data_IF_010558106879
#
_entry.id   IF_010558106879
#
_cell.length_a   1.000
_cell.length_b   1.000
_cell.length_c   1.000
_cell.angle_alpha   90.00
_cell.angle_beta   90.00
_cell.angle_gamma   90.00
#
_symmetry.space_group_name_H-M   'P 1'
#
loop_
_entity.id
_entity.type
_entity.pdbx_description
1 polymer ?
#
# COMPACT_ATOMS: atom_id res chain seq x y z
N UNK A 1 7.62 -6.45 -15.09
CA UNK A 1 8.35 -5.37 -14.22
C UNK A 1 10.09 -5.26 -13.91
N UNK A 2 11.00 -5.12 -13.86
CA UNK A 2 12.21 -5.01 -13.20
C UNK A 2 12.22 -3.67 -12.88
N UNK A 3 12.58 -3.24 -11.65
CA UNK A 3 12.48 -1.87 -10.95
C UNK A 3 14.25 -1.93 -10.99
N UNK A 4 14.76 -1.14 -11.60
CA UNK A 4 16.06 -0.85 -11.41
C UNK A 4 16.58 -0.36 -9.73
N UNK A 5 17.93 -0.91 -10.11
CA UNK A 5 18.34 -0.13 -8.45
C UNK A 5 18.92 0.74 -8.50
N UNK A 6 18.61 1.62 -7.64
CA UNK A 6 19.21 3.38 -8.25
C UNK A 6 19.71 3.76 -6.59
N UNK A 7 20.73 4.17 -6.84
CA UNK A 7 21.36 4.84 -5.58
C UNK A 7 20.54 5.56 -4.53
N UNK A 8 20.63 5.73 -3.11
CA UNK A 8 19.35 5.94 -2.81
C UNK A 8 17.77 5.47 -2.52
N UNK A 9 17.86 4.09 -2.94
CA UNK A 9 16.17 3.83 -3.04
C UNK A 9 16.59 3.12 -2.95
N UNK A 10 15.63 2.27 -1.51
CA UNK A 10 15.76 0.84 -1.27
C UNK A 10 14.16 -0.13 -1.13
N UNK A 11 14.13 -1.30 -1.88
CA UNK A 11 12.90 -2.02 -1.37
C UNK A 11 13.44 -3.37 -0.78
N UNK A 12 12.75 -2.98 0.24
CA UNK A 12 12.63 -3.84 0.73
C UNK A 12 11.48 -4.78 0.80
N UNK A 13 11.39 -6.23 0.59
CA UNK A 13 10.41 -7.27 0.37
C UNK A 13 10.50 -7.64 1.83
N UNK A 14 9.13 -7.72 2.30
CA UNK A 14 8.71 -8.79 3.22
C UNK A 14 7.54 -9.98 3.23
N UNK A 15 7.92 -11.21 4.00
CA UNK A 15 6.57 -11.95 3.94
C UNK A 15 6.70 -12.78 5.02
N UNK A 16 5.30 -12.96 5.82
CA UNK A 16 5.25 -13.31 7.04
C UNK A 16 3.91 -13.86 6.78
N UNK A 17 4.78 -15.20 7.66
CA UNK A 17 3.86 -16.82 7.40
C UNK A 17 3.21 -16.96 8.76
N UNK A 18 2.21 -17.60 8.81
CA UNK A 18 1.42 -17.79 9.84
C UNK A 18 2.49 -18.46 11.24
N UNK A 19 3.40 -19.49 10.93
CA UNK A 19 4.04 -19.85 11.88
C UNK A 19 5.04 -19.21 12.11
N UNK A 20 5.40 -18.08 11.76
CA UNK A 20 6.18 -16.65 11.94
C UNK A 20 5.50 -15.58 13.33
N UNK A 21 4.36 -15.76 12.35
CA UNK A 21 3.34 -14.86 13.84
C UNK A 21 3.08 -15.06 15.32
N UNK A 22 2.98 -16.58 15.02
CA UNK A 22 2.24 -17.33 16.11
C UNK A 22 3.29 -17.21 17.01
N UNK A 23 4.76 -17.62 16.72
CA UNK A 23 6.03 -17.27 17.82
C UNK A 23 6.10 -15.84 17.74
N UNK A 24 5.78 -15.09 17.29
CA UNK A 24 5.81 -13.43 17.33
C UNK A 24 4.91 -12.89 18.60
N UNK A 25 3.71 -13.35 18.48
CA UNK A 25 2.69 -13.53 19.26
C UNK A 25 3.26 -14.22 20.76
N UNK A 26 3.63 -14.99 20.95
CA UNK A 26 4.14 -15.92 22.31
C UNK A 26 5.42 -14.85 22.26
N UNK A 27 5.97 -14.53 21.84
CA UNK A 27 7.20 -13.94 22.00
C UNK A 27 6.43 -11.98 22.82
N UNK A 28 5.79 -11.30 22.42
CA UNK A 28 5.24 -10.34 22.89
C UNK A 28 3.97 -10.97 24.46
N UNK A 29 3.67 -11.73 24.45
CA UNK A 29 3.01 -12.05 25.46
C UNK A 29 3.88 -12.52 26.91
N UNK A 30 5.11 -12.69 26.56
CA UNK A 30 6.19 -12.84 27.59
C UNK A 30 6.48 -11.84 27.98
N UNK A 31 6.60 -10.56 27.42
CA UNK A 31 6.90 -9.35 27.84
C UNK A 31 6.22 -8.23 27.62
N UNK A 32 5.84 -7.89 29.39
CA UNK A 32 4.51 -6.89 29.57
C UNK A 32 4.94 -5.63 29.03
N UNK A 33 6.38 -5.11 28.57
CA UNK A 33 6.05 -3.90 27.95
C UNK A 33 6.06 -3.57 26.89
N UNK A 34 5.72 -4.75 26.02
CA UNK A 34 4.75 -4.76 24.50
C UNK A 34 3.15 -4.78 24.57
N UNK A 35 2.96 -5.40 25.90
CA UNK A 35 1.50 -4.93 26.52
C UNK A 35 1.17 -3.85 26.43
N UNK A 36 1.84 -3.07 27.22
CA UNK A 36 1.58 -1.70 27.80
C UNK A 36 1.64 -0.44 26.68
N UNK A 37 2.73 -0.61 25.80
CA UNK A 37 3.28 0.42 24.43
C UNK A 37 2.86 -0.04 22.73
N UNK A 38 1.56 0.04 22.48
CA UNK A 38 1.55 -0.37 20.83
C UNK A 38 2.38 0.22 20.34
N UNK A 39 2.83 1.30 20.25
CA UNK A 39 4.13 1.95 19.19
C UNK A 39 5.40 1.36 19.54
N UNK A 40 5.98 0.48 20.52
CA UNK A 40 7.03 -0.31 20.46
C UNK A 40 6.62 -1.60 20.10
N UNK A 41 5.71 -2.04 20.11
CA UNK A 41 5.14 -3.13 19.55
C UNK A 41 5.09 -3.25 17.86
N UNK A 42 4.74 -2.11 17.39
CA UNK A 42 4.79 -2.11 16.05
C UNK A 42 5.72 -1.71 15.57
N UNK A 43 6.60 -1.33 15.94
CA UNK A 43 7.87 -0.92 15.98
C UNK A 43 8.94 -2.15 15.61
N UNK A 44 9.19 -2.54 17.02
CA UNK A 44 9.65 -4.48 16.81
C UNK A 44 9.11 -5.11 15.50
N UNK A 45 7.62 -4.97 15.31
CA UNK A 45 7.34 -5.62 13.98
C UNK A 45 8.08 -5.57 13.07
N UNK A 46 7.63 -4.18 12.81
CA UNK A 46 8.35 -4.12 11.24
C UNK A 46 9.36 -4.27 10.91
N UNK A 47 10.45 -3.89 12.31
CA UNK A 47 11.73 -4.69 12.17
C UNK A 47 12.17 -5.86 12.36
N UNK A 48 11.16 -6.61 13.00
CA UNK A 48 11.21 -8.17 12.73
C UNK A 48 10.78 -8.70 11.17
N UNK A 49 10.14 -8.30 10.61
CA UNK A 49 9.54 -8.42 9.50
C UNK A 49 10.34 -7.56 8.48
N UNK A 50 11.30 -6.78 8.56
CA UNK A 50 12.27 -5.91 7.66
C UNK A 50 13.21 -5.88 8.40
N UNK A 51 13.92 -6.52 8.69
CA UNK A 51 15.64 -6.65 9.20
C UNK A 51 16.31 -5.72 8.91
N UNK A 52 16.25 -5.32 7.45
CA UNK A 52 17.37 -4.90 6.76
C UNK A 52 16.42 -3.10 6.58
N UNK A 53 15.53 -2.43 7.31
CA UNK A 53 14.90 -1.45 7.20
C UNK A 53 15.79 -0.46 8.17
N UNK A 54 16.55 -0.03 8.26
CA UNK A 54 17.33 0.97 9.50
C UNK A 54 16.31 2.00 9.58
N UNK A 55 16.81 2.40 11.53
CA UNK A 55 16.05 3.47 11.76
C UNK A 55 16.13 4.81 10.86
N UNK A 56 17.03 5.07 10.56
CA UNK A 56 17.00 6.26 9.29
C UNK A 56 16.85 6.65 8.36
N UNK A 57 16.23 5.45 7.69
CA UNK A 57 15.50 4.88 6.21
C UNK A 57 14.52 5.90 6.14
N UNK A 58 14.12 6.19 5.22
CA UNK A 58 12.53 7.27 4.96
C UNK A 58 11.74 6.65 4.56
N UNK A 59 11.31 6.02 5.02
CA UNK A 59 9.55 4.61 4.10
C UNK A 59 9.22 6.35 3.34
N UNK A 60 8.58 5.55 1.82
CA UNK A 60 8.18 6.68 1.08
C UNK A 60 6.77 6.17 0.42
N UNK A 61 6.66 4.48 0.55
CA UNK A 61 5.80 3.65 0.15
C UNK A 61 5.76 2.46 0.72
N UNK A 62 4.66 1.84 1.48
CA UNK A 62 3.95 0.71 1.58
C UNK A 62 3.41 -0.32 0.64
N UNK A 63 3.78 -1.20 0.55
CA UNK A 63 2.49 -2.29 -0.67
C UNK A 63 2.70 -3.21 0.34
N UNK A 64 1.58 -4.15 0.40
CA UNK A 64 0.78 -4.64 1.18
C UNK A 64 -0.03 -6.09 0.44
N UNK A 65 -0.18 -6.73 0.04
CA UNK A 65 -0.60 -8.63 0.12
C UNK A 65 -1.42 -8.82 1.46
N UNK A 66 -2.35 -8.52 1.55
CA UNK A 66 -3.11 -9.85 3.36
C UNK A 66 -3.70 -10.51 2.87
N UNK A 67 -4.07 -12.05 4.02
CA UNK A 67 -4.75 -12.58 3.98
C UNK A 67 -6.03 -11.97 5.14
N UNK A 68 -7.22 -12.13 4.85
CA UNK A 68 -8.47 -11.32 5.49
C UNK A 68 -8.09 -11.85 7.14
N UNK A 69 -7.27 -12.75 7.26
CA UNK A 69 -7.52 -13.55 8.80
C UNK A 69 -6.22 -12.76 9.76
N UNK A 70 -5.15 -12.51 8.64
CA UNK A 70 -4.21 -11.58 8.98
C UNK A 70 -3.78 -10.22 8.90
N UNK A 71 -4.98 -9.09 8.84
CA UNK A 71 -5.41 -8.28 8.61
C UNK A 71 -4.75 -7.81 9.94
N UNK A 72 -5.10 -7.74 11.29
CA UNK A 72 -4.51 -7.08 12.13
C UNK A 72 -2.77 -6.97 12.40
N UNK A 73 -2.17 -8.01 11.72
CA UNK A 73 -0.73 -7.72 11.30
C UNK A 73 -0.10 -6.59 10.03
N UNK A 74 -1.07 -7.02 8.81
CA UNK A 74 -0.91 -5.57 7.92
C UNK A 74 -1.22 -4.07 8.69
N UNK A 75 -2.00 -4.40 9.70
CA UNK A 75 -2.20 -2.97 10.40
C UNK A 75 -1.16 -2.32 10.92
N UNK A 76 -0.99 -3.43 11.50
CA UNK A 76 0.22 -2.81 12.73
C UNK A 76 1.36 -2.47 12.37
N UNK A 77 1.72 -2.92 10.62
CA UNK A 77 2.92 -2.48 9.65
C UNK A 77 2.60 -1.50 9.13
N UNK A 78 1.25 -1.04 8.81
CA UNK A 78 0.86 0.38 8.28
C UNK A 78 0.96 1.31 9.24
N UNK A 79 0.99 0.91 10.49
CA UNK A 79 0.79 2.11 11.76
C UNK A 79 2.44 2.40 11.41
N UNK A 80 3.01 1.14 11.96
CA UNK A 80 4.32 1.43 12.35
C UNK A 80 5.25 2.11 11.02
N UNK A 81 4.88 1.83 9.69
CA UNK A 81 5.31 2.56 8.85
C UNK A 81 4.80 4.24 8.76
N UNK A 82 3.98 4.28 8.74
CA UNK A 82 2.78 5.59 8.74
C UNK A 82 3.45 6.17 10.07
N UNK A 83 3.74 5.97 11.27
CA UNK A 83 4.40 6.87 12.34
C UNK A 83 6.00 7.09 12.24
N UNK A 84 6.56 6.20 11.31
CA UNK A 84 8.06 6.22 11.36
C UNK A 84 8.23 7.68 10.43
N UNK A 85 6.98 7.19 9.40
CA UNK A 85 7.21 8.46 7.89
C UNK A 85 6.43 9.76 9.03
N UNK A 86 6.09 9.87 9.74
CA UNK A 86 5.12 11.08 9.97
C UNK A 86 3.74 11.28 9.39
N UNK A 87 3.39 10.29 8.98
CA UNK A 87 2.10 10.05 8.04
C UNK A 87 2.52 10.29 6.53
N UNK A 88 3.64 10.31 6.40
CA UNK A 88 4.54 11.17 4.98
C UNK A 88 4.41 9.51 4.05
N UNK A 89 3.18 8.69 3.90
CA UNK A 89 3.73 7.71 2.83
C UNK A 89 2.40 7.01 2.20
N UNK A 90 3.06 6.50 1.30
CA UNK A 90 2.22 6.74 0.23
C UNK A 90 1.77 4.92 0.83
N UNK A 91 0.63 4.51 0.80
CA UNK A 91 -0.05 3.12 1.03
C UNK A 91 -0.63 2.03 0.29
N UNK A 92 -0.58 1.45 0.03
CA UNK A 92 -1.42 0.58 -1.24
C UNK A 92 -1.46 -0.43 -1.21
N UNK A 93 -2.51 -1.42 -1.23
CA UNK A 93 -2.76 -3.03 -0.82
C UNK A 93 -3.99 -3.69 -1.19
N UNK A 94 -4.13 -4.61 -1.04
CA UNK A 94 -5.43 -5.54 -1.37
C UNK A 94 -5.28 -6.68 -0.37
N UNK A 95 -6.41 -7.34 0.08
CA UNK A 95 -7.02 -8.12 0.85
C UNK A 95 -7.69 -9.57 -0.29
N UNK A 96 -6.96 -10.38 0.39
CA UNK A 96 -6.96 -11.93 -0.73
C UNK A 96 -8.04 -12.92 0.16
N UNK A 97 -8.97 -13.65 -0.32
CA UNK A 97 -9.62 -14.43 0.13
C UNK A 97 -8.67 -15.82 0.20
N UNK A 98 -8.89 -16.71 1.21
CA UNK A 98 -8.45 -17.97 1.63
C UNK A 98 -7.98 -19.23 0.27
N UNK A 99 -8.54 -18.29 -0.97
CA UNK A 99 -7.83 -18.74 -2.22
C UNK A 99 -6.76 -18.94 -2.98
N UNK A 100 -6.16 -18.05 -2.11
CA UNK A 100 -4.48 -18.28 -2.43
C UNK A 100 -3.68 -19.07 -1.50
N UNK A 101 -4.33 -19.99 -0.88
CA UNK A 101 -4.03 -21.52 -0.03
C UNK A 101 -4.25 -22.50 -1.04
N UNK A 102 -5.17 -22.53 -1.82
CA UNK A 102 -5.20 -23.44 -2.76
C UNK A 102 -4.41 -23.63 -4.19
N UNK A 103 -3.19 -22.44 -4.47
CA UNK A 103 -2.66 -22.43 -5.47
C UNK A 103 -1.23 -23.30 -5.61
N UNK A 104 -1.65 -24.99 -5.29
CA UNK A 104 -0.25 -25.50 -6.32
C UNK A 104 -0.04 -25.05 -7.43
N UNK A 105 -1.24 -24.12 -8.20
CA UNK A 105 -0.34 -23.76 -9.41
C UNK A 105 0.75 -22.60 -9.67
N UNK A 106 1.66 -22.94 -10.05
CA UNK A 106 2.91 -22.58 -9.95
C UNK A 106 2.73 -20.83 -10.85
N UNK A 107 1.40 -20.25 -11.57
CA UNK A 107 1.12 -19.63 -12.27
C UNK A 107 1.37 -17.94 -11.63
N UNK A 108 0.54 -18.25 -10.76
CA UNK A 108 0.58 -16.80 -9.45
C UNK A 108 1.80 -16.26 -8.83
N UNK A 109 2.16 -18.14 -8.20
CA UNK A 109 3.56 -17.84 -7.33
C UNK A 109 4.91 -17.30 -8.64
N UNK A 110 4.75 -17.21 -9.52
CA UNK A 110 5.92 -17.25 -10.74
C UNK A 110 5.44 -15.93 -10.99
N UNK A 111 4.61 -14.78 -11.23
CA UNK A 111 3.82 -13.87 -11.56
C UNK A 111 4.55 -13.01 -10.15
N UNK A 112 4.08 -13.71 -8.79
CA UNK A 112 4.99 -12.87 -7.45
C UNK A 112 6.23 -12.67 -7.46
N UNK A 113 6.76 -14.40 -7.88
CA UNK A 113 8.28 -14.67 -8.14
C UNK A 113 8.76 -13.15 -9.24
N UNK A 114 8.17 -13.06 -10.57
CA UNK A 114 8.84 -12.02 -11.32
C UNK A 114 8.78 -11.07 -10.89
N UNK A 115 7.70 -10.05 -9.95
CA UNK A 115 7.20 -9.34 -9.51
C UNK A 115 8.12 -9.07 -8.61
N UNK A 116 8.82 -10.02 -7.56
CA UNK A 116 9.62 -9.73 -6.45
C UNK A 116 10.88 -10.82 -6.78
N UNK A 117 10.96 -10.85 -7.74
CA UNK A 117 12.49 -11.28 -8.10
C UNK A 117 13.69 -11.27 -7.42
N UNK A 118 13.83 -10.02 -6.29
CA UNK A 118 14.99 -9.89 -5.66
C UNK A 118 15.15 -10.60 -5.07
N UNK A 119 14.24 -10.91 -4.16
CA UNK A 119 13.84 -11.39 -2.63
C UNK A 119 13.61 -12.93 -2.40
N UNK A 120 13.44 -13.68 -2.87
CA UNK A 120 13.02 -14.94 -3.11
C UNK A 120 13.66 -16.05 -2.70
N UNK A 121 15.02 -15.71 -3.16
CA UNK A 121 16.35 -16.54 -3.02
C UNK A 121 16.90 -16.79 -1.90
N UNK A 122 16.00 -15.91 -0.57
CA UNK A 122 16.40 -16.26 0.78
C UNK A 122 15.50 -16.45 1.24
N UNK A 123 14.34 -16.51 1.27
CA UNK A 123 13.53 -17.07 2.14
C UNK A 123 13.00 -18.44 1.77
N UNK A 124 13.00 -19.35 2.56
CA UNK A 124 12.77 -20.43 2.28
C UNK A 124 10.72 -20.82 2.60
N UNK A 125 9.82 -20.81 1.84
CA UNK A 125 9.13 -20.99 1.65
C UNK A 125 8.43 -22.52 1.88
N UNK A 126 8.24 -22.66 3.30
CA UNK A 126 7.97 -23.75 3.81
C UNK A 126 6.55 -24.53 2.93
N UNK A 127 6.90 -25.81 2.52
CA UNK A 127 6.10 -26.06 1.45
C UNK A 127 4.43 -26.41 1.99
N UNK A 128 4.01 -25.86 2.93
CA UNK A 128 2.71 -25.95 3.49
C UNK A 128 2.41 -24.75 4.79
N UNK A 129 3.04 -23.67 4.28
CA UNK A 129 3.09 -22.14 4.98
C UNK A 129 1.44 -21.74 3.59
N UNK A 130 0.87 -21.28 4.54
CA UNK A 130 -0.32 -20.33 4.29
C UNK A 130 0.57 -19.10 3.84
N UNK A 131 0.71 -18.14 2.92
CA UNK A 131 1.08 -16.94 2.82
C UNK A 131 -0.17 -16.08 3.33
N UNK A 132 0.15 -15.36 4.84
CA UNK A 132 -0.60 -14.52 5.30
C UNK A 132 -0.55 -13.08 5.06
N UNK A 133 0.93 -12.68 4.72
CA UNK A 133 1.06 -11.37 4.21
C UNK A 133 2.24 -11.14 3.88
N UNK A 134 2.19 -10.47 2.49
CA UNK A 134 3.35 -9.93 2.32
C UNK A 134 3.45 -8.89 1.17
N UNK A 135 4.95 -8.29 1.08
CA UNK A 135 4.83 -6.80 0.34
C UNK A 135 6.04 -6.56 0.40
N UNK A 136 5.89 -5.18 0.12
CA UNK A 136 7.54 -4.51 0.71
C UNK A 136 7.57 -2.54 0.84
N UNK A 137 8.36 -2.66 1.53
CA UNK A 137 8.69 -1.15 1.96
C UNK A 137 9.24 -0.48 0.86
N UNK A 138 8.86 0.69 0.41
CA UNK A 138 10.16 1.63 -0.40
C UNK A 138 10.55 2.39 0.50
N UNK A 139 11.75 2.51 0.29
CA UNK A 139 12.58 3.71 1.06
C UNK A 139 13.79 4.26 0.47
N UNK A 140 14.18 5.57 0.70
CA UNK A 140 15.39 6.30 0.64
C UNK A 140 14.83 7.74 0.24
N UNK A 141 16.33 8.58 0.19
CA UNK A 141 15.57 10.06 0.18
C UNK A 141 15.83 10.37 -1.61
N UNK A 142 16.10 9.27 -2.27
CA UNK A 142 15.72 9.72 -3.52
C UNK A 142 14.41 9.27 -4.26
N UNK A 143 13.75 8.97 -3.54
CA UNK A 143 11.99 8.48 -3.67
C UNK A 143 11.35 9.03 -3.09
N UNK A 144 10.38 9.80 -4.76
CA UNK A 144 8.72 9.85 -3.91
C UNK A 144 8.07 9.72 -4.33
N UNK A 145 6.87 9.36 -3.41
CA UNK A 145 5.60 8.39 -3.66
C UNK A 145 4.47 9.62 -2.98
N UNK A 146 3.14 9.09 -4.07
CA UNK A 146 1.85 9.41 -4.15
C UNK A 146 0.96 8.20 -4.18
N UNK A 147 -0.09 8.28 -3.23
CA UNK A 147 -1.34 7.68 -3.51
C UNK A 147 -2.78 8.08 -3.25
N UNK A 148 -3.93 7.62 -4.00
CA UNK A 148 -5.09 8.48 -4.03
C UNK A 148 -6.38 7.47 -4.17
N UNK A 149 -7.11 7.92 -3.68
CA UNK A 149 -7.94 6.70 -3.12
C UNK A 149 -9.49 7.33 -3.82
N UNK A 150 -9.81 6.67 -4.55
CA UNK A 150 -11.22 6.48 -5.71
C UNK A 150 -12.77 5.74 -4.48
N UNK A 151 -13.21 7.10 -4.16
CA UNK A 151 -14.49 6.43 -3.48
C UNK A 151 -15.43 5.79 -3.98
N UNK A 152 -16.32 4.73 -3.42
CA UNK A 152 -17.43 4.03 -4.23
C UNK A 152 -18.12 4.84 -5.18
N UNK A 153 -18.37 5.95 -4.99
CA UNK A 153 -18.66 7.19 -5.91
C UNK A 153 -18.80 7.79 -6.61
N UNK A 154 -17.38 7.18 -7.12
CA UNK A 154 -16.47 7.27 -8.53
C UNK A 154 -17.03 6.15 -9.30
N UNK A 155 -17.68 6.95 -10.76
CA UNK A 155 -18.52 5.86 -11.26
C UNK A 155 -18.44 6.22 -13.19
N UNK A 156 -17.49 7.21 -13.32
CA UNK A 156 -17.56 7.88 -14.50
C UNK A 156 -16.03 8.18 -14.81
N UNK A 157 -15.52 7.92 -16.26
CA UNK A 157 -14.29 8.18 -16.43
C UNK A 157 -13.77 9.79 -16.28
N UNK A 158 -14.66 10.67 -16.20
CA UNK A 158 -14.47 12.25 -15.74
C UNK A 158 -14.37 12.11 -14.30
N UNK A 159 -14.84 11.60 -13.18
CA UNK A 159 -14.35 11.55 -11.84
C UNK A 159 -13.25 10.25 -11.59
N UNK A 160 -12.81 9.65 -12.38
CA UNK A 160 -11.62 8.85 -12.16
C UNK A 160 -10.68 9.88 -12.78
N UNK A 161 -10.80 10.51 -13.81
CA UNK A 161 -9.54 11.51 -13.74
C UNK A 161 -9.49 12.73 -12.92
N UNK A 162 -10.59 13.10 -11.97
CA UNK A 162 -10.50 14.47 -11.46
C UNK A 162 -9.45 13.90 -10.25
N UNK A 163 -9.84 12.50 -9.95
CA UNK A 163 -9.19 11.99 -8.54
C UNK A 163 -7.60 11.87 -9.07
N UNK A 164 -7.49 11.03 -10.15
CA UNK A 164 -5.94 10.54 -10.60
C UNK A 164 -4.91 12.00 -10.92
N UNK A 165 -5.68 12.92 -11.30
CA UNK A 165 -5.37 14.39 -11.51
C UNK A 165 -4.59 14.80 -10.18
N UNK A 166 -4.90 14.43 -9.30
CA UNK A 166 -4.13 14.80 -7.57
C UNK A 166 -2.84 13.74 -8.00
N UNK A 167 -2.68 13.02 -8.37
CA UNK A 167 -1.05 12.53 -8.47
C UNK A 167 -0.62 13.55 -9.60
N UNK A 168 -1.01 13.73 -10.72
CA UNK A 168 -0.05 15.07 -11.40
C UNK A 168 0.10 16.43 -10.70
N UNK A 169 -0.90 16.64 -9.89
CA UNK A 169 -0.37 17.79 -9.49
C UNK A 169 0.49 18.17 -8.02
N UNK A 170 0.36 16.52 -7.80
CA UNK A 170 1.72 16.19 -6.63
C UNK A 170 3.25 16.81 -7.19
N UNK A 171 3.17 17.09 -8.30
CA UNK A 171 4.63 16.95 -9.25
C UNK A 171 5.40 15.63 -9.32
N UNK A 172 4.97 14.67 -9.15
CA UNK A 172 5.99 13.43 -9.08
C UNK A 172 6.37 13.04 -10.37
N UNK A 173 7.00 12.76 -10.76
CA UNK A 173 7.91 12.91 -12.13
C UNK A 173 7.10 11.20 -12.32
N UNK A 174 6.56 11.60 -14.03
CA UNK A 174 6.84 10.15 -14.33
C UNK A 174 8.04 9.56 -15.37
N UNK A 175 8.57 10.37 -15.26
CA UNK A 175 10.36 9.37 -15.56
C UNK A 175 10.34 8.57 -14.47
N UNK A 176 11.18 7.24 -14.78
CA UNK A 176 11.56 6.28 -13.79
C UNK A 176 10.61 6.04 -12.79
N UNK A 177 9.29 5.89 -13.47
CA UNK A 177 8.48 6.04 -12.45
C UNK A 177 7.78 4.58 -12.49
N UNK A 178 7.02 3.74 -11.56
CA UNK A 178 6.01 2.87 -11.65
C UNK A 178 4.58 3.13 -10.94
N UNK A 179 3.78 2.45 -11.53
CA UNK A 179 2.35 2.29 -10.12
C UNK A 179 1.25 1.07 -10.13
N UNK A 180 1.19 1.08 -9.02
CA UNK A 180 0.20 -0.33 -8.18
C UNK A 180 -1.02 0.42 -8.54
N UNK A 181 -2.23 -0.30 -8.84
CA UNK A 181 -3.76 -0.11 -8.89
C UNK A 181 -4.00 -1.34 -7.65
N UNK A 182 -4.82 -1.00 -6.70
CA UNK A 182 -5.51 -2.33 -5.73
C UNK A 182 -7.05 -1.86 -5.95
N UNK A 183 -7.95 -2.76 -6.35
CA UNK A 183 -9.44 -2.34 -6.81
C UNK A 183 -10.13 -3.45 -6.22
N UNK A 184 -11.28 -3.14 -5.34
CA UNK A 184 -12.14 -4.46 -4.99
C UNK A 184 -12.82 -5.09 -6.13
N UNK A 185 -12.66 -6.35 -6.17
CA UNK A 185 -13.76 -7.09 -7.05
C UNK A 185 -14.66 -6.13 -7.65
N UNK A 186 -15.53 -5.92 -6.48
CA UNK A 186 -16.65 -5.12 -7.07
C UNK A 186 -16.62 -4.27 -7.94
N UNK A 187 -15.03 -3.33 -8.84
CA UNK A 187 -15.47 -2.47 -9.18
C UNK A 187 -14.87 -2.55 -10.59
N UNK A 188 -15.74 -3.51 -11.04
CA UNK A 188 -15.86 -4.25 -12.39
C UNK A 188 -16.30 -3.07 -13.46
N UNK A 189 -16.93 -4.14 -15.04
CA UNK A 189 -17.42 -3.81 -15.32
C UNK A 189 -18.63 -3.21 -15.05
N UNK A 190 -19.22 -4.05 -14.07
CA UNK A 190 -20.64 -3.73 -13.57
C UNK A 190 -20.68 -2.19 -12.89
N UNK A 191 -19.58 -2.19 -12.15
CA UNK A 191 -19.66 -0.70 -11.56
C UNK A 191 -19.67 0.59 -12.75
N UNK A 192 -19.10 -0.03 -13.70
CA UNK A 192 -18.80 1.45 -14.45
C UNK A 192 -19.71 1.22 -16.02
N UNK A 193 -21.04 0.97 -15.31
CA UNK A 193 -22.05 0.86 -16.61
C UNK A 193 -22.14 -0.22 -17.75
N UNK A 194 -21.08 -1.43 -17.72
CA UNK A 194 -20.28 -2.05 -19.32
C UNK A 194 -19.20 -1.53 -19.17
N UNK A 195 -18.28 -0.52 -18.77
CA UNK A 195 -17.06 -0.47 -19.37
C UNK A 195 -15.81 -1.41 -18.77
N UNK A 196 -15.30 -1.66 -19.58
CA UNK A 196 -14.19 -2.85 -18.56
C UNK A 196 -12.89 -1.89 -18.85
N UNK A 197 -11.89 -2.21 -17.67
CA UNK A 197 -10.65 -1.61 -17.35
C UNK A 197 -10.73 0.46 -17.51
N UNK A 198 -11.61 0.28 -17.15
CA UNK A 198 -12.08 2.07 -16.90
C UNK A 198 -11.14 2.95 -15.92
N UNK A 199 -10.60 2.51 -15.13
CA UNK A 199 -9.94 2.65 -14.50
C UNK A 199 -8.33 2.78 -14.77
N UNK A 200 -7.67 1.85 -15.12
CA UNK A 200 -6.38 1.24 -15.57
C UNK A 200 -6.57 1.83 -16.68
N UNK A 201 -7.37 2.05 -18.23
CA UNK A 201 -6.97 2.44 -18.85
C UNK A 201 -7.39 4.19 -19.15
N UNK A 202 -8.11 5.05 -17.93
CA UNK A 202 -7.68 6.11 -17.75
C UNK A 202 -6.58 6.51 -17.37
N UNK A 203 -5.98 5.69 -16.12
CA UNK A 203 -4.44 5.84 -15.77
C UNK A 203 -3.26 5.89 -17.04
N UNK A 204 -3.20 4.79 -17.42
CA UNK A 204 -2.58 4.96 -18.48
C UNK A 204 -2.42 6.24 -19.88
N UNK A 205 -4.08 6.77 -19.84
CA UNK A 205 -3.84 7.73 -20.54
C UNK A 205 -3.11 8.83 -20.30
N UNK A 206 -3.34 9.21 -18.85
CA UNK A 206 -3.00 10.53 -18.19
C UNK A 206 -1.65 9.78 -17.47
N UNK A 207 -0.41 9.25 -17.60
CA UNK A 207 0.35 9.04 -17.07
C UNK A 207 1.08 7.63 -18.52
N UNK A 208 1.51 8.23 -19.72
CA UNK A 208 1.69 7.00 -20.35
C UNK A 208 3.10 6.56 -20.06
N UNK A 209 4.22 7.29 -19.41
CA UNK A 209 5.25 6.73 -19.25
C UNK A 209 5.16 6.00 -17.93
N UNK A 210 4.27 5.94 -17.45
CA UNK A 210 4.26 4.77 -15.97
C UNK A 210 3.71 3.95 -16.27
N UNK A 211 4.79 2.72 -16.18
CA UNK A 211 3.95 1.21 -16.28
C UNK A 211 3.13 0.99 -14.99
N UNK A 212 1.43 0.50 -15.47
CA UNK A 212 0.68 0.44 -14.07
C UNK A 212 0.67 -1.31 -13.91
N UNK A 213 0.76 -1.47 -12.77
CA UNK A 213 0.20 -3.39 -12.23
C UNK A 213 -0.96 -3.13 -11.63
N UNK A 214 -1.74 -4.12 -11.83
CA UNK A 214 -3.26 -4.06 -11.49
C UNK A 214 -3.91 -5.41 -10.66
N UNK A 215 -4.20 -5.05 -9.03
CA UNK A 215 -4.55 -6.40 -8.58
C UNK A 215 -6.17 -6.11 -7.98
N UNK A 216 -7.28 -7.20 -8.28
CA UNK A 216 -8.24 -7.37 -7.67
C UNK A 216 -8.22 -7.72 -6.39
N UNK A 217 -8.95 -7.36 -5.13
CA UNK A 217 -9.12 -7.81 -3.90
C UNK A 217 -10.30 -8.27 -3.49
N UNK A 218 -10.72 -8.76 -2.48
CA UNK A 218 -11.80 -8.55 -1.71
C UNK A 218 -12.32 -7.27 -0.52
N UNK A 219 -11.37 -6.38 -0.48
CA UNK A 219 -10.69 -5.42 0.30
C UNK A 219 -9.41 -4.71 -0.65
N UNK A 220 -9.57 -3.44 0.21
CA UNK A 220 -8.03 -2.43 -0.37
C UNK A 220 -7.55 -2.12 1.11
N UNK A 221 -6.57 -2.19 1.15
CA UNK A 221 -5.58 -1.70 1.56
C UNK A 221 -4.63 -0.07 1.88
N UNK A 222 -5.02 1.08 2.36
CA UNK A 222 -3.95 2.31 1.43
C UNK A 222 -4.54 3.62 2.46
N UNK A 223 -4.57 4.71 1.59
CA UNK A 223 -4.95 6.17 2.03
C UNK A 223 -4.66 6.95 0.85
N UNK A 224 -5.24 7.80 0.58
CA UNK A 224 -4.52 9.13 0.12
C UNK A 224 -3.68 9.99 0.62
N UNK A 225 -2.45 10.23 0.30
CA UNK A 225 -1.46 10.46 0.62
C UNK A 225 -0.87 11.47 -1.10
N UNK A 226 -0.72 12.81 -1.00
CA UNK A 226 -0.50 13.67 -2.24
C UNK A 226 0.53 14.98 -1.20
N UNK A 227 1.91 14.35 -1.53
CA UNK A 227 2.85 15.51 -1.18
C UNK A 227 2.34 16.73 -1.80
N UNK A 228 2.54 18.11 -1.21
CA UNK A 228 2.41 19.21 -1.79
C UNK A 228 0.94 19.97 -2.54
N UNK A 229 -0.17 18.60 -2.51
CA UNK A 229 -1.42 19.01 -2.53
C UNK A 229 -2.00 19.94 -1.53
N UNK A 230 -2.38 21.12 -1.99
CA UNK A 230 -3.04 22.17 -0.87
C UNK A 230 -4.68 21.88 -1.58
N UNK A 231 -5.38 21.36 -0.50
CA UNK A 231 -6.81 21.55 -1.07
C UNK A 231 -7.24 22.67 -1.04
N UNK A 232 -8.04 23.23 -1.99
CA UNK A 232 -9.11 24.33 -2.27
C UNK A 232 -10.16 24.28 -1.48
N UNK A 233 -10.27 25.58 -0.14
CA UNK A 233 -11.22 25.38 0.70
C UNK A 233 -12.46 25.57 -0.39
N UNK A 234 -12.70 24.36 -0.32
CA UNK A 234 -14.57 24.47 -0.29
C UNK A 234 -15.19 25.26 0.66
N UNK A 235 -16.17 26.18 0.33
CA UNK A 235 -16.74 27.23 1.64
C UNK A 235 -18.23 26.31 1.30
N UNK A 236 -18.82 25.50 1.73
CA UNK A 236 -19.60 24.88 2.35
C UNK A 236 -20.14 23.65 2.61
N UNK A 237 -20.52 24.00 3.62
CA UNK A 237 -21.70 23.52 5.12
C UNK A 237 -21.75 22.11 5.54
N UNK A 238 -21.04 20.80 4.76
CA UNK A 238 -21.02 19.84 4.60
C UNK A 238 -19.83 19.19 4.66
N UNK A 239 -19.80 18.32 6.11
CA UNK A 239 -18.04 17.66 6.20
C UNK A 239 -18.01 16.36 4.87
N UNK A 240 -17.58 16.69 3.74
CA UNK A 240 -17.45 15.48 3.06
C UNK A 240 -16.39 14.43 3.48
N UNK A 241 -16.71 13.42 2.64
CA UNK A 241 -15.58 12.61 2.73
C UNK A 241 -14.01 12.95 2.34
N UNK A 242 -14.14 13.90 1.72
CA UNK A 242 -12.71 14.35 1.18
C UNK A 242 -12.60 15.41 2.69
N UNK A 243 -13.07 16.22 3.46
CA UNK A 243 -12.45 16.88 4.21
C UNK A 243 -12.38 15.69 5.68
N UNK A 244 -12.53 14.29 5.38
CA UNK A 244 -12.30 13.73 6.51
C UNK A 244 -10.83 13.16 6.21
N UNK A 245 -10.52 12.83 4.40
CA UNK A 245 -9.34 12.69 4.28
C UNK A 245 -8.12 14.00 4.20
N UNK A 246 -8.47 14.56 4.43
CA UNK A 246 -7.49 15.89 4.44
C UNK A 246 -7.47 15.97 5.71
N UNK A 247 -8.05 15.75 6.90
CA UNK A 247 -7.56 15.99 8.15
C UNK A 247 -6.57 14.92 8.08
N UNK A 248 -6.95 13.75 7.44
CA UNK A 248 -5.73 12.57 7.60
C UNK A 248 -4.48 12.92 7.07
N UNK A 249 -4.27 14.10 6.41
CA UNK A 249 -2.98 14.73 5.47
C UNK A 249 -2.63 16.08 6.79
N UNK A 250 -3.36 16.72 7.49
CA UNK A 250 -2.61 17.64 7.93
C UNK A 250 -2.68 16.81 9.54
N UNK A 251 -2.70 15.51 10.26
CA UNK A 251 -2.43 15.13 11.27
C UNK A 251 -1.11 15.85 12.14
N UNK A 252 -1.40 15.68 13.03
CA UNK A 252 -0.38 16.71 14.06
C UNK A 252 0.91 14.84 14.28
N UNK A 253 2.37 14.63 14.37
CA UNK A 253 3.39 13.66 14.52
C UNK A 253 2.55 12.88 15.93
N UNK A 254 1.86 11.96 15.69
CA UNK A 254 1.63 10.97 16.92
C UNK A 254 0.02 10.44 16.65
N UNK A 255 -0.74 11.08 16.00
CA UNK A 255 -1.63 10.80 15.36
C UNK A 255 -2.24 9.35 14.83
N UNK A 256 -2.21 8.22 15.76
CA UNK A 256 -2.29 6.88 15.20
C UNK A 256 -3.30 6.42 14.14
N UNK A 257 -3.09 6.24 13.00
CA UNK A 257 -4.33 5.72 12.12
C UNK A 257 -5.10 4.78 12.57
N UNK A 258 -6.34 5.07 12.75
CA UNK A 258 -7.33 4.09 12.94
C UNK A 258 -7.38 2.55 11.95
N UNK A 259 -8.11 1.61 12.16
CA UNK A 259 -8.18 0.73 11.10
C UNK A 259 -9.26 1.53 9.88
N UNK A 260 -10.64 1.58 10.50
CA UNK A 260 -11.36 2.60 9.40
C UNK A 260 -10.71 3.42 8.30
N UNK A 261 -9.85 3.72 8.66
CA UNK A 261 -8.91 5.23 7.64
C UNK A 261 -7.76 4.25 6.74
N UNK A 262 -7.50 3.47 6.76
CA UNK A 262 -6.70 2.23 5.73
C UNK A 262 -7.37 0.92 5.24
N UNK A 263 -8.40 0.44 5.72
CA UNK A 263 -9.49 -0.74 5.11
C UNK A 263 -10.77 -0.27 4.58
N UNK A 264 -10.91 -0.78 3.23
CA UNK A 264 -11.74 0.01 2.16
C UNK A 264 -12.44 -0.78 1.68
N UNK A 265 -13.74 -0.77 1.34
CA UNK A 265 -14.55 -1.53 0.31
C UNK A 265 -15.14 -0.96 -0.51
N UNK A 266 -15.08 -1.72 -1.85
CA UNK A 266 -15.48 -1.07 -3.32
C UNK A 266 -14.93 0.08 -3.39
N UNK A 267 -13.66 0.23 -3.38
CA UNK A 267 -12.53 1.39 -3.71
C UNK A 267 -11.83 0.96 -4.73
N UNK A 268 -10.74 1.74 -5.21
CA UNK A 268 -9.80 1.22 -5.83
C UNK A 268 -8.76 2.53 -5.71
N UNK A 269 -7.49 1.93 -5.12
CA UNK A 269 -5.95 2.93 -4.84
C UNK A 269 -4.97 2.74 -5.94
N UNK A 270 -4.81 3.76 -6.19
CA UNK A 270 -3.41 4.11 -6.84
C UNK A 270 -2.20 4.65 -6.17
N UNK A 271 -0.95 3.54 -6.10
CA UNK A 271 0.26 4.26 -5.72
C UNK A 271 1.29 4.18 -6.55
N UNK A 272 1.67 5.88 -6.99
CA UNK A 272 2.56 6.05 -7.64
C UNK A 272 4.20 6.59 -7.13
N UNK A 273 4.80 5.56 -7.49
CA UNK A 273 6.19 5.96 -7.05
C UNK A 273 7.62 6.26 -7.95
N UNK A 274 8.05 7.58 -8.00
CA UNK A 274 9.08 7.78 -8.99
C UNK A 274 10.45 7.76 -7.98
N UNK A 275 11.24 6.92 -9.20
CA UNK A 275 12.90 7.43 -8.63
C UNK A 275 13.45 8.86 -9.20
N UNK A 276 13.61 9.44 -8.11
CA UNK A 276 13.64 11.18 -8.92
C UNK A 276 14.93 10.75 -9.70
N UNK A 277 14.71 11.78 -10.88
CA UNK A 277 16.22 12.46 -11.18
C UNK A 277 17.68 12.55 -10.53
N UNK A 278 18.24 11.29 -10.49
CA UNK A 278 19.56 11.72 -9.92
C UNK A 278 20.37 11.98 -10.59
#
# INVERSE_FOLDING_TARGET
MLIPEKPGAKILPFHLAENQLEGFIEEIKKDSVYLENEAVLQEKLLQKVIPDLKPSDKIKAVILLSNGLDLPFSMHIIQAASRRSQSKVAIGGAVGDLCWSSLKDTSMLALMRELFYFSYQSVPVAENSYMSTSGFVIAGGGVEAASVLLQRKVRSEKKVREELQKLKDSGISEDNSFAFMFACCGRGENHYRGQRGLEAGTFIKMFPRTPLIGIYGNGELGVSYVPNFKEKENKEGEETSEQRNSRLNSRSPGDIMKPGQFLHSFTTIFVMVSYGNV
#
